data_IF_398916241383
#
_entry.id   IF_398916241383
#
_cell.length_a   1.000
_cell.length_b   1.000
_cell.length_c   1.000
_cell.angle_alpha   90.00
_cell.angle_beta   90.00
_cell.angle_gamma   90.00
#
_symmetry.space_group_name_H-M   'P 1'
#
loop_
_entity.id
_entity.type
_entity.pdbx_description
1 polymer ?
#
# COMPACT_ATOMS: atom_id res chain seq x y z
N UNK A 1 0.24 19.60 -6.33
CA UNK A 1 -0.76 18.38 -6.45
C UNK A 1 -0.23 17.28 -6.17
N UNK A 2 0.42 16.60 -6.71
CA UNK A 2 1.62 14.83 -6.39
C UNK A 2 0.93 14.70 -5.04
N UNK A 3 1.16 15.31 -4.29
CA UNK A 3 1.12 14.82 -2.38
C UNK A 3 -0.46 15.00 -2.20
N UNK A 4 -0.99 16.05 -2.61
CA UNK A 4 -2.64 16.04 -1.94
C UNK A 4 -3.40 14.40 -2.49
N UNK A 5 -3.09 14.48 -4.09
CA UNK A 5 -3.82 13.01 -4.78
C UNK A 5 -3.38 11.56 -3.88
N UNK A 6 -2.14 11.47 -3.14
CA UNK A 6 -1.24 10.70 -2.65
C UNK A 6 -1.88 10.61 -1.22
N UNK A 7 -2.62 11.75 -0.62
CA UNK A 7 -3.28 12.07 0.53
C UNK A 7 -4.61 11.48 1.16
N UNK A 8 -5.23 11.36 -0.14
CA UNK A 8 -6.90 10.92 -0.30
C UNK A 8 -6.62 9.58 -1.13
N UNK A 9 -5.56 9.07 -1.96
CA UNK A 9 -5.36 7.77 -2.04
C UNK A 9 -5.66 6.89 -0.58
N UNK A 10 -4.20 7.38 0.42
CA UNK A 10 -4.24 6.50 1.35
C UNK A 10 -5.65 6.12 2.23
N UNK A 11 -5.84 8.02 2.45
CA UNK A 11 -7.40 7.65 3.40
C UNK A 11 -8.19 7.06 2.96
N UNK A 12 -8.38 6.94 1.65
CA UNK A 12 -9.16 6.14 1.02
C UNK A 12 -9.00 4.31 1.06
N UNK A 13 -8.05 4.19 0.96
CA UNK A 13 -7.32 2.82 1.27
C UNK A 13 -7.67 2.14 2.63
N UNK A 14 -7.48 3.45 3.62
CA UNK A 14 -7.88 2.98 5.25
C UNK A 14 -8.82 3.14 5.62
N UNK A 15 -10.04 3.73 4.77
CA UNK A 15 -10.99 3.31 4.68
C UNK A 15 -11.45 1.74 4.07
N UNK A 16 -10.99 1.64 3.19
CA UNK A 16 -11.56 0.22 2.71
C UNK A 16 -10.38 -0.94 3.19
N UNK A 17 -9.87 -0.47 4.28
CA UNK A 17 -8.92 -1.88 4.96
C UNK A 17 -8.86 -1.96 6.32
N UNK A 18 -10.13 -0.89 7.00
CA UNK A 18 -10.44 -1.01 8.35
C UNK A 18 -10.77 -2.44 8.91
N UNK A 19 -11.45 -2.86 8.42
CA UNK A 19 -12.33 -4.24 9.19
C UNK A 19 -10.86 -5.29 8.37
N UNK A 20 -9.60 -5.13 7.62
CA UNK A 20 -8.86 -6.03 7.17
C UNK A 20 -7.77 -6.31 7.62
N UNK A 21 -6.65 -5.30 7.87
CA UNK A 21 -5.45 -5.11 8.56
C UNK A 21 -5.54 -4.55 10.00
N UNK A 22 -4.46 -4.97 10.65
CA UNK A 22 -4.05 -4.12 12.00
C UNK A 22 -4.09 -2.76 12.21
N UNK A 23 -3.10 -2.34 11.08
CA UNK A 23 -2.60 -1.06 11.75
C UNK A 23 -2.34 -0.62 10.03
N UNK A 24 -2.31 0.70 9.42
CA UNK A 24 -1.96 1.51 8.36
C UNK A 24 -1.04 2.46 8.48
N UNK A 25 0.09 2.88 8.77
CA UNK A 25 1.05 3.79 8.68
C UNK A 25 1.20 4.44 7.46
N UNK A 26 1.60 5.93 6.74
CA UNK A 26 2.20 6.53 6.07
C UNK A 26 3.16 7.05 6.17
N UNK A 27 4.71 6.58 6.02
CA UNK A 27 5.64 7.75 5.80
C UNK A 27 5.61 8.82 4.74
N UNK A 28 5.57 10.04 5.09
CA UNK A 28 5.82 11.08 3.56
C UNK A 28 7.31 11.75 3.55
N UNK A 29 7.35 11.50 2.41
CA UNK A 29 8.98 12.51 1.38
C UNK A 29 8.42 13.51 0.93
N UNK A 30 9.49 13.54 0.19
CA UNK A 30 9.42 14.88 -1.20
C UNK A 30 8.41 14.54 -2.11
N UNK A 31 9.10 13.02 -2.54
CA UNK A 31 8.28 12.84 -3.77
C UNK A 31 7.96 11.61 -3.72
N UNK A 32 7.87 11.11 -2.51
CA UNK A 32 6.66 9.58 -2.27
C UNK A 32 6.11 9.37 -0.69
N UNK A 33 5.70 8.99 -1.18
CA UNK A 33 4.65 7.98 0.62
C UNK A 33 4.35 6.75 0.53
N UNK A 34 5.30 6.17 1.58
CA UNK A 34 5.39 4.82 1.87
C UNK A 34 4.37 4.44 3.37
N UNK A 35 3.57 3.17 2.38
CA UNK A 35 2.70 2.74 2.98
C UNK A 35 2.90 1.28 3.69
N UNK A 36 2.64 1.13 4.80
CA UNK A 36 2.79 -0.03 5.44
C UNK A 36 1.35 -0.23 6.17
N UNK A 37 1.06 -2.07 5.80
CA UNK A 37 -0.27 -2.36 5.76
C UNK A 37 0.40 -3.87 6.88
N UNK A 38 -0.07 -3.44 8.07
CA UNK A 38 0.41 -4.83 9.06
C UNK A 38 -1.03 -5.88 8.60
N UNK A 39 -0.48 -7.17 8.21
CA UNK A 39 -1.42 -8.53 8.85
C UNK A 39 -1.15 -9.08 9.86
N UNK A 40 0.02 -9.19 10.12
CA UNK A 40 0.47 -10.31 10.90
C UNK A 40 1.53 -9.39 11.92
N UNK A 41 2.19 -10.34 13.04
CA UNK A 41 3.61 -9.79 13.91
C UNK A 41 4.64 -9.37 12.95
N UNK A 42 4.56 -9.57 12.13
CA UNK A 42 5.87 -9.54 11.42
C UNK A 42 5.79 -9.25 9.67
N UNK A 43 4.58 -9.67 9.50
CA UNK A 43 4.00 -9.68 8.01
C UNK A 43 3.03 -8.27 7.19
N UNK A 44 3.58 -7.87 6.37
CA UNK A 44 2.88 -6.30 5.66
C UNK A 44 3.18 -6.36 4.45
N UNK A 45 1.84 -5.79 4.24
CA UNK A 45 2.31 -5.37 2.24
C UNK A 45 2.71 -3.93 2.61
N UNK A 46 3.51 -3.39 1.62
CA UNK A 46 4.46 -1.83 1.51
C UNK A 46 3.51 -1.63 0.13
N UNK A 47 3.29 -0.70 0.11
CA UNK A 47 2.68 0.54 -1.34
C UNK A 47 3.63 1.76 -1.27
N UNK A 48 4.30 1.59 -2.33
CA UNK A 48 4.81 2.92 -2.44
C UNK A 48 4.71 4.08 -3.38
N UNK A 49 4.06 4.91 -3.48
CA UNK A 49 3.06 5.53 -4.39
C UNK A 49 4.41 7.03 -4.71
N UNK A 50 5.27 7.16 -5.76
CA UNK A 50 5.65 7.99 -5.92
C UNK A 50 5.63 8.80 -7.27
N UNK A 51 5.76 10.38 -7.13
CA UNK A 51 5.37 11.15 -8.10
C UNK A 51 6.20 12.09 -8.82
N UNK A 52 5.68 12.29 -10.01
CA UNK A 52 7.22 13.36 -10.63
C UNK A 52 6.02 14.53 -11.50
N UNK A 53 5.76 15.50 -11.01
CA UNK A 53 4.64 16.21 -11.70
C UNK A 53 3.26 15.52 -11.32
N UNK A 54 2.91 15.66 -12.90
CA UNK A 54 1.46 14.68 -12.56
C UNK A 54 1.58 13.50 -13.16
N UNK A 55 2.59 12.91 -12.88
CA UNK A 55 3.00 11.37 -13.35
C UNK A 55 3.16 10.90 -11.36
N UNK A 56 2.00 9.45 -12.15
CA UNK A 56 2.38 8.85 -10.36
C UNK A 56 3.12 7.09 -10.64
N UNK A 57 3.98 6.70 -10.07
CA UNK A 57 4.16 5.30 -10.46
C UNK A 57 3.75 4.77 -8.45
N UNK A 58 3.53 3.71 -8.82
CA UNK A 58 2.96 2.82 -7.64
C UNK A 58 3.99 1.43 -7.80
N UNK A 59 3.92 1.00 -6.44
CA UNK A 59 5.20 -0.29 -6.32
C UNK A 59 4.43 -0.95 -5.21
N UNK A 60 4.90 -2.38 -5.23
CA UNK A 60 4.02 -3.00 -3.96
C UNK A 60 5.07 -4.33 -3.70
N UNK A 61 5.31 -4.18 -2.04
CA UNK A 61 6.07 -5.69 -1.60
C UNK A 61 5.04 -6.40 -0.46
N UNK A 62 5.84 -7.17 -0.67
CA UNK A 62 5.37 -8.57 1.26
C UNK A 62 6.18 -9.13 1.59
N UNK A 63 5.79 -9.04 2.68
CA UNK A 63 7.03 -9.54 3.54
C UNK A 63 7.20 -8.98 4.84
N UNK A 64 8.10 -9.12 5.75
CA UNK A 64 8.82 -8.62 7.02
C UNK A 64 9.43 -7.32 6.26
N UNK A 65 9.90 -6.77 7.22
CA UNK A 65 10.96 -5.08 6.76
C UNK A 65 11.94 -5.52 5.84
N UNK A 66 12.17 -6.99 5.27
CA UNK A 66 13.23 -6.91 4.18
C UNK A 66 12.92 -7.58 3.17
N UNK A 67 11.27 -7.40 2.90
CA UNK A 67 10.73 -8.06 1.96
C UNK A 67 10.59 -9.38 1.58
N UNK A 68 11.11 -10.18 2.63
CA UNK A 68 10.89 -11.55 2.91
C UNK A 68 9.53 -12.29 3.63
N UNK A 69 8.88 -13.25 2.56
CA UNK A 69 7.81 -13.94 3.08
C UNK A 69 8.35 -15.30 3.64
N UNK A 70 8.35 -15.55 5.55
CA UNK A 70 8.74 -16.57 5.76
C UNK A 70 7.64 -17.47 5.78
N UNK A 71 7.79 -18.96 5.63
CA UNK A 71 7.03 -20.00 5.74
C UNK A 71 5.82 -19.91 6.57
N UNK A 72 5.91 -19.62 7.92
CA UNK A 72 4.77 -19.42 8.71
C UNK A 72 3.37 -18.00 8.04
N UNK A 73 3.83 -17.59 7.78
CA UNK A 73 2.98 -16.81 6.87
C UNK A 73 2.48 -16.44 5.07
N UNK A 74 2.80 -17.98 4.66
CA UNK A 74 1.98 -17.88 3.57
C UNK A 74 0.79 -18.21 3.64
N UNK A 75 -0.02 -18.95 4.47
CA UNK A 75 -1.56 -18.75 4.55
C UNK A 75 -1.86 -17.15 4.51
N UNK A 76 -0.93 -16.18 4.60
CA UNK A 76 -1.86 -14.96 4.63
C UNK A 76 -1.09 -13.71 3.32
N UNK A 77 -0.58 -14.92 2.60
CA UNK A 77 -0.46 -14.52 0.97
C UNK A 77 -1.50 -14.09 0.27
N UNK A 78 -2.69 -14.95 0.23
CA UNK A 78 -4.07 -14.66 -0.45
C UNK A 78 -4.75 -12.72 0.43
N UNK A 79 -4.19 -12.97 1.20
CA UNK A 79 -5.07 -11.46 1.87
C UNK A 79 -4.20 -10.94 1.43
N UNK A 80 -2.94 -10.79 1.69
CA UNK A 80 -1.80 -9.66 1.00
C UNK A 80 -2.06 -9.17 -0.68
N UNK A 81 -2.01 -10.47 -1.08
CA UNK A 81 -2.38 -10.55 -2.45
C UNK A 81 -3.87 -9.82 -3.14
N UNK A 82 -4.31 -9.64 -2.15
CA UNK A 82 -6.12 -9.44 -2.25
C UNK A 82 -6.06 -8.09 -1.73
N UNK A 83 -5.08 -7.05 -0.82
CA UNK A 83 -5.23 -6.19 -0.39
C UNK A 83 -4.34 -5.18 -1.80
N UNK A 84 -3.11 -5.53 -2.69
CA UNK A 84 -2.59 -5.53 -3.58
C UNK A 84 -3.73 -5.10 -4.64
N UNK A 85 -4.28 -5.81 -5.08
CA UNK A 85 -5.72 -5.49 -5.92
C UNK A 85 -6.50 -4.71 -5.74
N UNK A 86 -6.86 -4.75 -4.19
CA UNK A 86 -8.10 -3.41 -3.69
C UNK A 86 -6.88 -1.97 -4.30
N UNK A 87 -6.07 -1.98 -3.84
CA UNK A 87 -4.97 -0.87 -3.49
C UNK A 87 -4.47 -0.42 -4.69
N UNK A 88 -4.12 -1.20 -6.05
CA UNK A 88 -4.72 -0.80 -7.45
C UNK A 88 -5.54 -0.87 -8.00
N UNK A 89 -6.63 -1.34 -7.78
CA UNK A 89 -7.78 -0.95 -8.48
C UNK A 89 -8.44 0.37 -7.47
N UNK A 90 -8.21 0.72 -6.80
CA UNK A 90 -8.37 2.39 -6.14
C UNK A 90 -7.57 3.31 -6.46
N UNK A 91 -6.24 3.11 -7.22
CA UNK A 91 -5.06 3.82 -7.41
C UNK A 91 -5.56 4.13 -8.88
N UNK A 92 -6.59 3.26 -9.62
CA UNK A 92 -6.66 3.13 -11.30
C UNK A 92 -8.21 3.92 -11.47
N UNK A 93 -8.75 3.85 -10.38
CA UNK A 93 -10.12 4.70 -10.46
C UNK A 93 -10.07 5.83 -9.89
N UNK A 94 -8.70 6.61 -9.21
CA UNK A 94 -8.71 7.78 -9.00
C UNK A 94 -7.57 8.19 -9.84
N UNK A 95 -7.50 7.32 -11.02
CA UNK A 95 -6.66 7.95 -12.49
C UNK A 95 -5.06 8.48 -12.13
N UNK A 96 -4.53 7.59 -10.63
CA UNK A 96 -2.82 7.93 -10.96
C UNK A 96 -2.12 6.78 -11.90
N UNK A 97 -3.03 5.24 -12.15
CA UNK A 97 -2.07 4.87 -12.48
C UNK A 97 -3.10 4.18 -13.49
N UNK A 98 -2.78 4.06 -15.26
CA UNK A 98 -3.29 3.30 -16.26
C UNK A 98 -3.16 1.73 -16.11
#
# INVERSE_FOLDING_TARGET
MGRERAEEYFKKLAEALEKRSRRLTVEWRRDEAFGQIQLGEDFYVFIVLSWAGDEYYIEYMVGDENAVVQARHVDMLDEAVSIIKEAHGLAAKMGLIS
#
